data_IF_047661535675
#
_entry.id   IF_047661535675
#
_cell.length_a   1.000
_cell.length_b   1.000
_cell.length_c   1.000
_cell.angle_alpha   90.00
_cell.angle_beta   90.00
_cell.angle_gamma   90.00
#
_symmetry.space_group_name_H-M   'P 1'
#
loop_
_entity.id
_entity.type
_entity.pdbx_description
1 polymer ?
#
# COMPACT_ATOMS: atom_id res chain seq x y z
N UNK A 1 -5.64 -0.19 -15.26
CA UNK A 1 -6.09 0.94 -14.42
C UNK A 1 -6.32 1.81 -13.91
N UNK A 2 -7.51 1.88 -13.46
CA UNK A 2 -8.16 3.68 -13.55
C UNK A 2 -7.55 4.61 -12.73
N UNK A 3 -6.48 4.44 -11.67
CA UNK A 3 -5.57 5.61 -11.20
C UNK A 3 -4.25 4.76 -10.72
N UNK A 4 -3.12 4.70 -11.41
CA UNK A 4 -1.89 4.30 -11.45
C UNK A 4 -0.97 5.15 -10.20
N UNK A 5 -0.26 4.75 -9.15
CA UNK A 5 0.85 5.15 -8.49
C UNK A 5 1.57 6.51 -9.02
N UNK A 6 1.80 7.57 -9.29
CA UNK A 6 1.92 8.44 -9.44
C UNK A 6 3.60 8.83 -8.94
N UNK A 7 3.61 8.89 -7.30
CA UNK A 7 5.00 8.72 -6.63
C UNK A 7 6.15 7.71 -7.48
N UNK A 8 6.94 8.60 -8.06
CA UNK A 8 7.74 7.54 -8.66
C UNK A 8 8.89 6.32 -7.24
N UNK A 9 9.29 5.56 -7.59
CA UNK A 9 10.01 4.71 -6.77
C UNK A 9 11.59 5.26 -6.84
N UNK A 10 12.11 5.33 -5.44
CA UNK A 10 13.22 6.94 -4.68
C UNK A 10 14.69 5.71 -5.72
N UNK A 11 14.88 6.65 -6.82
CA UNK A 11 15.88 6.37 -7.23
C UNK A 11 17.67 6.33 -6.14
N UNK A 12 18.12 5.19 -6.50
CA UNK A 12 19.36 5.32 -5.93
C UNK A 12 19.97 6.57 -6.70
N UNK A 13 21.07 7.29 -5.89
CA UNK A 13 21.97 8.10 -6.80
C UNK A 13 22.77 7.10 -7.19
N UNK A 14 24.16 7.96 -8.17
CA UNK A 14 25.14 7.43 -8.30
C UNK A 14 26.19 7.54 -7.16
N UNK A 15 25.58 7.87 -6.22
CA UNK A 15 26.50 8.30 -4.81
C UNK A 15 25.99 7.36 -3.59
N UNK A 16 24.99 6.34 -4.25
CA UNK A 16 24.67 5.65 -3.35
C UNK A 16 23.56 6.10 -2.19
N UNK A 17 23.47 7.10 -2.01
CA UNK A 17 22.62 7.98 -1.31
C UNK A 17 21.11 8.14 -1.57
N UNK A 18 20.33 7.84 -0.79
CA UNK A 18 18.50 8.09 -0.94
C UNK A 18 18.68 9.62 -0.58
N UNK A 19 18.67 10.97 -1.64
CA UNK A 19 17.60 12.20 -1.60
C UNK A 19 16.29 11.85 -0.46
N UNK A 20 16.62 12.27 0.42
CA UNK A 20 15.34 12.85 1.29
C UNK A 20 14.15 13.57 0.47
N UNK A 21 13.92 13.60 -0.47
CA UNK A 21 13.27 13.97 -1.01
C UNK A 21 11.51 14.06 -0.42
N UNK A 22 10.93 14.90 0.17
CA UNK A 22 9.55 14.79 0.79
C UNK A 22 8.57 15.15 -0.61
N UNK A 23 8.03 14.21 -0.94
CA UNK A 23 7.09 14.67 -2.34
C UNK A 23 6.04 14.97 -1.68
N UNK A 24 5.15 16.27 -1.92
CA UNK A 24 3.83 16.43 -1.79
C UNK A 24 2.70 15.64 -2.12
N UNK A 25 1.86 14.84 -1.27
CA UNK A 25 0.51 14.25 -1.37
C UNK A 25 0.30 14.74 -2.93
N UNK A 26 -0.30 13.85 -3.77
CA UNK A 26 -0.96 13.57 -5.17
C UNK A 26 -2.35 14.21 -4.76
N UNK A 27 -3.22 15.25 -5.54
CA UNK A 27 -4.38 15.85 -4.98
C UNK A 27 -5.50 14.66 -5.41
N UNK A 28 -6.08 14.32 -5.01
CA UNK A 28 -7.10 13.41 -5.21
C UNK A 28 -8.31 14.31 -6.42
N UNK A 29 -7.83 13.33 -7.44
CA UNK A 29 -8.96 13.37 -8.71
C UNK A 29 -9.87 12.41 -8.96
N UNK A 30 -11.24 12.64 -9.14
CA UNK A 30 -12.29 11.60 -9.82
C UNK A 30 -12.46 11.03 -11.09
N UNK A 31 -10.91 11.08 -11.66
CA UNK A 31 -10.62 10.58 -13.15
C UNK A 31 -9.40 9.68 -13.29
N UNK A 32 -9.88 8.37 -14.44
CA UNK A 32 -8.97 7.49 -14.41
C UNK A 32 -8.47 7.97 -15.52
N UNK A 33 -6.85 7.24 -15.72
CA UNK A 33 -5.79 7.84 -16.88
C UNK A 33 -6.28 7.33 -18.06
N UNK A 34 -6.33 8.04 -19.49
CA UNK A 34 -6.54 8.31 -20.50
C UNK A 34 -5.92 6.88 -21.24
N UNK A 35 -7.29 6.22 -22.18
CA UNK A 35 -7.43 5.08 -22.25
C UNK A 35 -8.13 3.95 -21.64
N UNK A 36 -7.90 4.31 -20.47
CA UNK A 36 -9.00 3.59 -19.46
C UNK A 36 -10.01 3.49 -19.96
N UNK A 37 -10.84 1.87 -19.75
CA UNK A 37 -12.19 1.81 -20.17
C UNK A 37 -13.39 1.95 -19.53
N UNK A 38 -13.24 2.38 -18.30
CA UNK A 38 -14.11 2.65 -17.47
C UNK A 38 -14.28 3.74 -16.85
N UNK A 39 -15.36 4.74 -16.32
CA UNK A 39 -15.00 5.76 -15.54
C UNK A 39 -14.83 5.52 -14.12
N UNK A 40 -14.21 6.50 -13.89
CA UNK A 40 -13.75 6.58 -12.30
C UNK A 40 -14.97 6.01 -11.15
N UNK A 41 -16.44 5.73 -11.66
CA UNK A 41 -17.06 6.21 -11.03
C UNK A 41 -17.90 4.47 -11.25
N UNK A 42 -17.41 3.59 -11.97
CA UNK A 42 -17.51 2.13 -12.53
C UNK A 42 -16.71 1.87 -11.71
N UNK A 43 -15.33 2.09 -12.05
CA UNK A 43 -13.98 1.05 -11.17
C UNK A 43 -13.95 0.72 -9.67
N UNK A 44 -14.88 1.47 -8.96
CA UNK A 44 -14.94 1.49 -7.99
C UNK A 44 -15.78 0.00 -7.06
N UNK A 45 -14.37 -0.38 -6.31
CA UNK A 45 -14.35 -1.49 -5.59
C UNK A 45 -14.59 -1.02 -3.92
N UNK A 46 -16.41 -1.96 -3.39
CA UNK A 46 -16.08 -2.14 -2.36
C UNK A 46 -15.92 -2.85 -1.49
N UNK A 47 -15.68 -2.54 -0.27
CA UNK A 47 -15.68 -3.68 0.84
C UNK A 47 -17.07 -4.34 1.38
N UNK A 48 -17.58 -5.29 1.92
CA UNK A 48 -18.85 -5.58 2.75
C UNK A 48 -18.50 -5.32 3.84
N UNK A 49 -17.63 -5.35 4.80
CA UNK A 49 -17.15 -5.03 6.27
C UNK A 49 -15.96 -4.63 6.47
N UNK A 50 -15.88 -4.51 7.57
CA UNK A 50 -14.21 -4.03 8.28
C UNK A 50 -14.30 -4.62 9.81
N UNK A 51 -13.18 -5.31 10.45
CA UNK A 51 -13.10 -5.78 11.32
C UNK A 51 -11.40 -6.00 12.37
N UNK A 52 -11.47 -5.88 13.33
CA UNK A 52 -10.45 -6.37 14.06
C UNK A 52 -10.35 -7.77 14.12
N UNK A 53 -8.54 -8.27 14.52
CA UNK A 53 -8.83 -9.80 15.05
C UNK A 53 -7.87 -9.75 16.28
N UNK A 54 -8.29 -10.27 16.72
CA UNK A 54 -6.95 -9.86 17.90
C UNK A 54 -6.58 -11.37 18.44
N UNK A 55 -5.40 -11.75 18.90
CA UNK A 55 -4.78 -13.33 19.29
C UNK A 55 -4.09 -14.09 17.83
N UNK A 56 -3.42 -15.07 18.46
CA UNK A 56 -2.75 -15.43 17.40
C UNK A 56 -3.34 -16.80 16.68
N UNK A 57 -4.01 -17.32 17.55
CA UNK A 57 -4.92 -18.80 17.67
C UNK A 57 -5.51 -17.31 16.41
N UNK A 58 -6.43 -16.17 16.38
CA UNK A 58 -7.59 -16.31 15.56
C UNK A 58 -6.72 -15.11 14.35
N UNK A 59 -5.48 -14.88 14.50
CA UNK A 59 -5.42 -14.48 13.20
C UNK A 59 -4.62 -15.08 12.08
N UNK A 60 -4.35 -16.89 12.97
CA UNK A 60 -3.98 -17.02 12.07
C UNK A 60 -4.78 -17.98 11.28
N UNK A 61 -6.04 -18.37 11.92
CA UNK A 61 -7.18 -18.82 11.48
C UNK A 61 -7.59 -17.56 9.79
N UNK A 62 -7.75 -17.02 10.90
CA UNK A 62 -8.17 -15.75 9.51
C UNK A 62 -7.29 -15.57 8.03
N UNK A 63 -5.82 -15.70 8.29
CA UNK A 63 -5.05 -15.71 7.14
C UNK A 63 -5.24 -17.23 6.80
N UNK A 64 -5.21 -17.98 6.93
CA UNK A 64 -5.71 -19.30 6.09
C UNK A 64 -7.33 -19.35 5.41
N UNK A 65 -8.33 -18.65 6.20
CA UNK A 65 -9.75 -18.94 6.24
C UNK A 65 -10.41 -17.71 4.91
N UNK A 66 -9.54 -16.56 4.84
CA UNK A 66 -9.44 -15.46 4.26
C UNK A 66 -8.82 -14.58 3.61
N UNK A 67 -7.68 -14.81 4.11
CA UNK A 67 -6.27 -14.42 2.96
C UNK A 67 -5.84 -13.10 3.93
N UNK A 68 -4.57 -12.54 3.53
CA UNK A 68 -3.98 -11.42 4.02
C UNK A 68 -4.83 -10.41 4.77
N UNK A 69 -3.78 -10.37 6.27
CA UNK A 69 -4.63 -9.03 7.02
C UNK A 69 -3.75 -8.14 7.31
N UNK A 70 -3.93 -6.74 7.51
CA UNK A 70 -3.20 -5.74 7.56
C UNK A 70 -2.70 -5.67 9.13
N UNK A 71 -1.52 -5.53 9.34
CA UNK A 71 -1.34 -5.44 10.69
C UNK A 71 -0.02 -3.87 10.77
N UNK A 72 0.04 -3.69 12.01
CA UNK A 72 0.95 -2.40 12.28
C UNK A 72 2.05 -2.85 13.37
N UNK A 73 3.45 -2.61 13.27
CA UNK A 73 4.50 -3.03 14.23
C UNK A 73 5.35 -1.47 14.51
N UNK A 74 6.07 -1.52 15.71
CA UNK A 74 7.29 -0.44 15.93
C UNK A 74 8.39 -0.99 15.58
N UNK A 75 8.67 0.08 14.15
CA UNK A 75 9.77 -0.78 13.87
C UNK A 75 11.09 0.18 14.67
N UNK A 76 12.02 -0.84 14.61
CA UNK A 76 12.96 -0.62 15.52
C UNK A 76 14.69 0.01 14.25
N UNK A 77 15.90 0.60 14.70
CA UNK A 77 16.66 1.18 13.92
C UNK A 77 17.33 -0.62 12.87
N UNK A 78 17.20 -1.76 13.94
CA UNK A 78 17.68 -2.79 13.60
C UNK A 78 16.79 -3.32 12.62
N UNK A 79 15.73 -3.33 12.34
CA UNK A 79 14.73 -3.79 11.74
C UNK A 79 15.08 -3.37 9.87
N UNK A 80 15.71 -2.37 9.70
CA UNK A 80 16.18 -2.08 8.49
C UNK A 80 17.37 -2.84 7.76
N UNK A 81 18.03 -3.64 8.77
CA UNK A 81 19.04 -4.47 8.26
C UNK A 81 18.11 -6.05 8.43
N UNK A 82 17.45 -6.68 8.82
CA UNK A 82 17.34 -7.68 8.48
C UNK A 82 17.00 -8.29 7.33
N UNK A 83 17.70 -9.73 7.49
CA UNK A 83 17.91 -10.57 5.82
C UNK A 83 17.16 -11.95 5.88
N UNK A 84 17.41 -12.35 7.19
CA UNK A 84 16.47 -14.13 7.71
C UNK A 84 16.47 -13.94 8.57
#
# INVERSE_FOLDING_TARGET
>A
TCDPYEIPPRQKSSLNRYENVMVPTPKCTKKCQPGYPKTWEEDKHYGQTSYGVKGVETIMKELVTKGSVTAAFRVYSDFMDYQS
#
